data_IF_761402776488
#
_entry.id   IF_761402776488
#
_cell.length_a   1.000
_cell.length_b   1.000
_cell.length_c   1.000
_cell.angle_alpha   90.00
_cell.angle_beta   90.00
_cell.angle_gamma   90.00
#
_symmetry.space_group_name_H-M   'P 1'
#
loop_
_entity.id
_entity.type
_entity.pdbx_description
1 polymer ?
#
# COMPACT_ATOMS: atom_id res chain seq x y z
N UNK A 1 -5.70 23.68 -3.86
CA UNK A 1 -6.22 24.00 -2.78
C UNK A 1 -6.23 22.83 -2.34
N UNK A 2 -6.47 23.33 -0.61
CA UNK A 2 -6.17 23.18 0.23
C UNK A 2 -7.40 21.19 0.81
N UNK A 3 -8.75 22.20 0.42
CA UNK A 3 -9.85 21.30 0.24
C UNK A 3 -9.86 19.77 -0.71
N UNK A 4 -9.29 19.92 -1.78
CA UNK A 4 -8.69 18.65 -2.69
C UNK A 4 -7.35 17.95 -2.27
N UNK A 5 -6.78 18.30 -0.80
CA UNK A 5 -5.77 17.74 -0.21
C UNK A 5 -6.24 17.04 1.14
N UNK A 6 -6.89 17.65 1.41
CA UNK A 6 -7.84 17.15 2.64
C UNK A 6 -8.90 15.87 2.24
N UNK A 7 -9.87 16.33 1.33
CA UNK A 7 -10.21 14.64 0.62
C UNK A 7 -10.20 13.74 0.23
N UNK A 8 -8.29 13.84 -0.47
CA UNK A 8 -7.34 13.14 -0.91
C UNK A 8 -6.98 11.99 0.30
N UNK A 9 -6.78 12.92 1.51
CA UNK A 9 -6.56 12.35 2.56
C UNK A 9 -7.19 11.09 2.79
N UNK A 10 -8.18 11.63 3.17
CA UNK A 10 -9.71 10.88 3.80
C UNK A 10 -9.68 9.74 2.72
N UNK A 11 -10.00 10.04 1.45
CA UNK A 11 -9.71 8.58 0.39
C UNK A 11 -8.80 7.81 0.62
N UNK A 12 -7.79 8.08 0.68
CA UNK A 12 -6.24 7.48 0.91
C UNK A 12 -6.80 6.71 1.83
N UNK A 13 -7.15 7.04 3.43
CA UNK A 13 -7.19 6.71 4.89
C UNK A 13 -7.93 5.28 4.56
N UNK A 14 -9.57 5.33 4.00
CA UNK A 14 -10.63 4.42 3.56
C UNK A 14 -9.99 3.67 2.98
N UNK A 15 -9.33 3.76 2.10
CA UNK A 15 -8.62 2.85 1.05
C UNK A 15 -7.79 2.08 1.33
N UNK A 16 -7.32 2.00 2.09
CA UNK A 16 -5.56 1.34 2.92
C UNK A 16 -6.53 0.95 4.01
N UNK A 17 -7.47 0.93 4.41
CA UNK A 17 -8.35 0.24 5.76
C UNK A 17 -9.25 -0.70 4.37
N UNK A 18 -9.28 -0.81 3.40
CA UNK A 18 -9.82 -1.43 2.62
C UNK A 18 -9.37 -2.68 2.00
N UNK A 19 -7.85 -1.97 1.92
CA UNK A 19 -6.39 -2.68 0.98
C UNK A 19 -6.57 -4.00 1.96
N UNK A 20 -6.69 -4.49 3.59
CA UNK A 20 -6.40 -5.09 4.37
C UNK A 20 -5.23 -5.88 4.23
N UNK A 21 -4.66 -6.95 5.14
CA UNK A 21 -3.42 -7.32 5.34
C UNK A 21 -3.22 -8.65 4.42
N UNK A 22 -1.97 -9.44 3.75
CA UNK A 22 -0.56 -8.63 3.73
C UNK A 22 -0.73 -7.09 3.29
N UNK A 23 -1.02 -6.25 2.47
CA UNK A 23 -0.53 -5.71 1.38
C UNK A 23 -1.11 -3.98 1.78
N UNK A 24 -1.38 -3.58 3.04
CA UNK A 24 -1.36 -2.53 4.37
C UNK A 24 -0.21 -2.34 4.64
N UNK A 25 0.00 -3.70 5.42
CA UNK A 25 1.84 -3.40 6.16
C UNK A 25 2.41 -3.52 4.63
N UNK A 26 2.89 -4.39 4.03
CA UNK A 26 3.70 -4.29 2.78
C UNK A 26 4.13 -2.99 1.97
N UNK A 27 2.49 -1.97 2.13
CA UNK A 27 2.65 -0.35 1.43
C UNK A 27 3.22 0.26 2.74
N UNK A 28 2.77 0.26 3.88
CA UNK A 28 3.37 1.00 4.98
C UNK A 28 4.87 1.02 5.12
N UNK A 29 5.36 -0.48 5.14
CA UNK A 29 6.91 -0.93 5.27
C UNK A 29 7.68 -0.11 4.33
N UNK A 30 6.89 -0.11 3.10
CA UNK A 30 7.71 0.40 2.26
C UNK A 30 8.11 1.70 2.20
N UNK A 31 6.89 2.45 2.02
CA UNK A 31 6.59 3.79 1.55
C UNK A 31 6.62 4.77 2.58
N UNK A 32 6.35 4.03 4.13
CA UNK A 32 6.51 4.90 5.82
C UNK A 32 6.95 4.87 6.10
N UNK A 33 8.20 3.60 6.59
CA UNK A 33 8.86 2.46 7.09
C UNK A 33 10.30 2.87 6.62
N UNK A 34 10.23 2.89 5.28
CA UNK A 34 11.37 3.14 4.31
C UNK A 34 12.07 1.49 4.21
N UNK A 35 11.64 0.44 4.53
CA UNK A 35 12.16 -0.63 4.67
C UNK A 35 12.08 -1.45 3.01
N UNK A 36 13.45 -2.10 2.73
CA UNK A 36 14.00 -2.72 1.97
C UNK A 36 13.27 -3.78 1.37
N UNK A 37 13.07 -4.68 0.02
CA UNK A 37 12.88 -5.15 -0.23
C UNK A 37 13.16 -6.13 0.60
N UNK A 38 14.41 -6.54 1.12
CA UNK A 38 14.69 -7.76 1.43
C UNK A 38 14.40 -7.86 3.00
N UNK A 39 14.23 -6.70 3.85
CA UNK A 39 13.71 -6.48 4.99
C UNK A 39 11.98 -7.26 5.10
N UNK A 40 11.49 -6.68 3.99
CA UNK A 40 10.33 -7.32 3.81
C UNK A 40 9.93 -8.18 3.32
N UNK A 41 10.72 -8.90 2.38
CA UNK A 41 10.85 -10.47 2.43
C UNK A 41 10.86 -11.33 3.32
N UNK A 42 12.27 -10.83 4.62
CA UNK A 42 11.87 -11.80 5.30
C UNK A 42 10.96 -11.82 6.58
N UNK A 43 10.35 -10.56 6.87
CA UNK A 43 9.19 -10.06 7.50
C UNK A 43 8.02 -11.11 7.08
N UNK A 44 7.85 -11.14 6.36
CA UNK A 44 6.90 -12.10 5.44
C UNK A 44 6.63 -13.34 4.82
N UNK A 45 8.10 -13.62 5.13
CA UNK A 45 8.66 -14.99 5.00
C UNK A 45 8.52 -15.53 3.40
N UNK A 46 8.60 -14.75 2.62
CA UNK A 46 8.84 -14.97 1.69
C UNK A 46 10.02 -15.38 0.64
N UNK A 47 10.12 -16.44 -0.16
CA UNK A 47 10.80 -16.82 -0.88
C UNK A 47 12.12 -16.01 -1.30
N UNK A 48 11.69 -14.95 -1.93
CA UNK A 48 13.12 -13.75 -2.00
C UNK A 48 12.26 -12.57 -2.41
N UNK A 49 12.80 -11.65 -2.79
CA UNK A 49 12.67 -10.21 -3.15
C UNK A 49 11.59 -10.00 -4.55
N UNK A 50 11.66 -10.99 -5.44
CA UNK A 50 10.84 -10.54 -6.54
C UNK A 50 9.34 -10.55 -6.29
N UNK A 51 8.99 -12.00 -5.39
CA UNK A 51 7.96 -12.23 -4.94
C UNK A 51 7.47 -11.44 -4.70
N UNK A 52 7.96 -10.30 -3.24
CA UNK A 52 7.87 -9.42 -2.40
C UNK A 52 7.34 -8.38 -3.12
N UNK A 53 8.56 -7.79 -4.27
CA UNK A 53 8.16 -6.49 -5.66
C UNK A 53 6.87 -6.92 -6.11
N UNK A 54 6.72 -7.79 -6.36
CA UNK A 54 5.28 -8.67 -7.15
C UNK A 54 4.37 -8.59 -6.46
N UNK A 55 4.13 -8.44 -5.17
CA UNK A 55 3.38 -8.37 -4.43
C UNK A 55 3.17 -6.98 -3.99
N UNK A 56 3.71 -6.17 -3.74
CA UNK A 56 3.54 -4.54 -3.49
C UNK A 56 3.19 -3.76 -4.72
N UNK A 57 3.49 -4.77 -5.97
CA UNK A 57 3.03 -3.89 -6.94
C UNK A 57 1.48 -4.29 -6.90
N UNK A 58 0.93 -5.70 -6.79
CA UNK A 58 -0.37 -6.14 -7.09
C UNK A 58 -1.10 -5.04 -5.62
N UNK A 59 -1.14 -5.33 -4.63
CA UNK A 59 -1.48 -4.01 -3.24
C UNK A 59 -1.50 -3.11 -4.17
N UNK A 60 -0.37 -2.46 -4.33
CA UNK A 60 -0.64 -0.79 -5.22
C UNK A 60 -1.81 -0.45 -5.95
N UNK A 61 -1.45 -1.51 -7.09
CA UNK A 61 -2.83 -1.41 -8.25
C UNK A 61 -3.85 -1.49 -7.20
N UNK A 62 -4.43 -2.44 -6.22
CA UNK A 62 -5.65 -2.36 -5.38
C UNK A 62 -5.46 -0.78 -4.43
N UNK A 63 -4.78 -0.66 -4.18
CA UNK A 63 -5.40 0.72 -3.65
C UNK A 63 -5.47 1.53 -4.12
N UNK A 64 -4.81 1.92 -5.63
CA UNK A 64 -5.18 3.02 -6.65
C UNK A 64 -6.60 2.60 -7.23
N UNK A 65 -7.09 1.64 -7.21
CA UNK A 65 -8.68 1.33 -7.41
C UNK A 65 -9.53 1.83 -6.20
N UNK A 66 -8.80 1.58 -4.81
CA UNK A 66 -9.96 1.98 -4.39
C UNK A 66 -10.20 3.29 -3.96
N UNK A 67 -8.92 4.01 -4.21
CA UNK A 67 -8.68 5.01 -4.31
C UNK A 67 -9.35 6.19 -5.06
N UNK A 68 -9.59 5.66 -6.30
CA UNK A 68 -10.27 6.39 -7.17
C UNK A 68 -12.47 5.99 -7.43
N UNK A 69 -12.05 4.53 -6.58
CA UNK A 69 -13.89 4.63 -6.33
C UNK A 69 -13.98 5.06 -5.23
N UNK A 70 -13.05 5.63 -3.92
CA UNK A 70 -13.74 6.49 -3.41
C UNK A 70 -13.66 8.08 -3.44
N UNK A 71 -13.03 8.21 -4.78
CA UNK A 71 -13.16 9.71 -4.85
C UNK A 71 -13.98 9.94 -6.11
N UNK A 72 -14.49 8.78 -7.11
CA UNK A 72 -15.72 9.37 -7.92
C UNK A 72 -16.39 10.11 -7.34
#
# INVERSE_FOLDING_TARGET
DIEVKEKNFSAMSTSLDKLGEPCRSILEDYYLRNMTMEEITEKFGYTNSDNTKNQKYKCLQRLKKFFFEANK
#
